data_IF_175926905153
#
_entry.id   IF_175926905153
#
_cell.length_a   1.000
_cell.length_b   1.000
_cell.length_c   1.000
_cell.angle_alpha   90.00
_cell.angle_beta   90.00
_cell.angle_gamma   90.00
#
_symmetry.space_group_name_H-M   'P 1'
#
loop_
_entity.id
_entity.type
_entity.pdbx_description
1 polymer ?
#
# COMPACT_ATOMS: atom_id res chain seq x y z
N UNK A 1 -22.27 4.02 7.07
CA UNK A 1 -21.91 4.09 5.30
C UNK A 1 -22.72 4.99 5.19
N UNK A 2 -22.11 6.16 4.49
CA UNK A 2 -22.75 7.03 3.69
C UNK A 2 -23.16 6.95 2.58
N UNK A 3 -24.26 7.67 1.89
CA UNK A 3 -24.48 7.02 0.76
C UNK A 3 -24.18 8.45 -0.26
N UNK A 4 -24.19 9.34 0.23
CA UNK A 4 -24.16 10.85 -0.01
C UNK A 4 -22.31 11.56 0.18
N UNK A 5 -22.39 11.19 1.57
CA UNK A 5 -21.49 12.08 2.39
C UNK A 5 -19.88 11.03 1.99
N UNK A 6 -18.84 11.94 1.82
CA UNK A 6 -17.47 11.22 1.64
C UNK A 6 -16.50 11.35 2.70
N UNK A 7 -15.95 10.87 3.28
CA UNK A 7 -15.59 10.74 5.01
C UNK A 7 -14.17 11.24 4.76
N UNK A 8 -14.02 12.36 5.40
CA UNK A 8 -12.99 12.86 5.29
C UNK A 8 -11.79 12.08 5.38
N UNK A 9 -10.96 12.48 4.81
CA UNK A 9 -9.29 11.17 5.00
C UNK A 9 -8.41 11.78 6.29
N UNK A 10 -8.42 10.53 7.71
CA UNK A 10 -7.55 11.14 8.02
C UNK A 10 -5.94 11.12 7.78
N UNK A 11 -4.97 11.88 8.52
CA UNK A 11 -3.49 12.36 7.64
C UNK A 11 -2.89 11.41 9.05
N UNK A 12 -2.12 10.55 8.82
CA UNK A 12 -0.92 9.45 9.11
C UNK A 12 0.20 10.44 9.55
N UNK A 13 0.91 10.48 10.54
CA UNK A 13 2.45 11.16 10.76
C UNK A 13 3.36 10.18 10.10
N UNK A 14 4.58 10.79 9.62
CA UNK A 14 5.21 10.27 9.08
C UNK A 14 6.29 9.12 10.25
N UNK A 15 6.84 8.42 9.60
CA UNK A 15 7.49 7.35 10.28
C UNK A 15 8.97 8.24 11.08
N UNK A 16 9.09 7.91 12.68
CA UNK A 16 10.08 8.58 13.33
C UNK A 16 11.67 8.54 12.79
N UNK A 17 11.74 6.95 12.23
CA UNK A 17 13.21 6.44 11.32
C UNK A 17 13.46 7.59 10.19
N UNK A 18 12.47 6.98 9.32
CA UNK A 18 13.27 7.38 7.80
C UNK A 18 12.02 8.49 7.58
N UNK A 19 11.38 9.33 8.25
CA UNK A 19 10.74 10.58 8.04
C UNK A 19 9.86 10.41 6.92
N UNK A 20 8.78 9.27 6.53
CA UNK A 20 8.55 8.69 5.23
C UNK A 20 6.63 8.63 5.93
N UNK A 21 6.06 9.03 5.14
CA UNK A 21 4.76 8.87 5.10
C UNK A 21 4.22 7.14 4.64
N UNK A 22 4.85 6.69 3.39
CA UNK A 22 4.55 5.50 2.99
C UNK A 22 4.69 4.40 3.56
N UNK A 23 6.18 4.68 4.52
CA UNK A 23 6.82 3.39 5.82
C UNK A 23 5.67 3.62 6.88
N UNK A 24 5.15 4.91 7.13
CA UNK A 24 3.76 4.77 8.29
C UNK A 24 2.49 4.23 8.05
N UNK A 25 2.31 4.46 6.68
CA UNK A 25 1.16 4.07 5.64
C UNK A 25 1.19 2.25 6.07
N UNK A 26 2.56 1.51 5.48
CA UNK A 26 2.93 0.37 5.18
C UNK A 26 3.00 0.06 6.69
N UNK A 27 3.52 0.26 7.58
CA UNK A 27 3.55 -0.58 8.99
C UNK A 27 1.95 -0.60 9.30
N UNK A 28 1.26 0.21 8.87
CA UNK A 28 -0.53 0.00 9.26
C UNK A 28 -1.17 -0.79 8.75
N UNK A 29 -0.58 -1.25 7.29
CA UNK A 29 -0.94 -2.29 6.91
C UNK A 29 -0.62 -3.47 7.37
N UNK A 30 0.85 -3.77 7.54
CA UNK A 30 1.20 -4.93 8.27
C UNK A 30 0.21 -4.99 9.51
N UNK A 31 0.41 -4.37 10.15
CA UNK A 31 0.01 -4.25 11.79
C UNK A 31 -1.47 -5.00 12.07
N UNK A 32 -1.03 -6.25 12.83
CA UNK A 32 -2.50 -6.85 12.84
C UNK A 32 -2.66 -6.65 14.50
N UNK A 33 -3.92 -7.20 14.91
CA UNK A 33 -4.55 -6.54 15.93
C UNK A 33 -4.21 -5.06 16.78
N UNK A 34 -3.69 -4.21 16.28
CA UNK A 34 -3.43 -3.33 17.29
C UNK A 34 -1.54 -3.00 17.56
N UNK A 35 -1.18 -4.33 17.26
CA UNK A 35 0.28 -4.41 17.84
C UNK A 35 1.35 -3.19 16.55
N UNK A 36 0.89 -2.47 17.07
CA UNK A 36 2.15 -0.98 16.18
C UNK A 36 3.67 -1.57 16.65
N UNK A 37 4.33 -1.66 18.01
CA UNK A 37 5.91 -1.54 17.67
C UNK A 37 6.29 -2.98 17.63
N UNK A 38 4.95 -4.39 17.28
CA UNK A 38 5.82 -5.35 16.55
C UNK A 38 5.84 -5.02 15.36
N UNK A 39 4.70 -4.32 14.59
CA UNK A 39 4.64 -4.17 13.07
C UNK A 39 5.67 -3.42 12.67
N UNK A 40 6.42 -2.23 13.32
CA UNK A 40 7.32 -1.55 13.08
C UNK A 40 8.71 -2.17 12.97
N UNK A 41 8.50 -3.54 14.29
CA UNK A 41 10.23 -4.04 14.86
C UNK A 41 10.26 -4.93 13.25
N UNK A 42 9.45 -5.37 12.64
CA UNK A 42 9.09 -6.65 11.77
C UNK A 42 9.61 -5.79 10.30
N UNK A 43 8.83 -4.62 9.99
CA UNK A 43 9.18 -3.79 8.93
C UNK A 43 10.57 -2.79 8.77
N UNK A 44 11.11 -3.00 10.00
CA UNK A 44 12.85 -2.02 9.99
C UNK A 44 13.28 -3.42 9.54
N UNK A 45 13.06 -4.56 10.11
CA UNK A 45 14.29 -5.68 10.60
C UNK A 45 13.99 -6.26 9.11
N UNK A 46 13.01 -6.67 8.32
CA UNK A 46 12.90 -6.34 6.65
C UNK A 46 13.26 -5.45 6.12
N UNK A 47 13.07 -4.04 6.18
CA UNK A 47 13.98 -3.62 5.07
C UNK A 47 15.10 -3.58 5.45
N UNK A 48 16.12 -3.59 6.79
CA UNK A 48 17.51 -3.82 6.78
C UNK A 48 17.64 -5.37 5.79
N UNK A 49 16.76 -6.28 6.22
CA UNK A 49 17.60 -7.24 5.17
C UNK A 49 17.51 -7.08 3.76
N UNK A 50 16.41 -6.31 3.44
CA UNK A 50 16.53 -5.96 1.93
C UNK A 50 17.75 -5.06 1.29
N UNK A 51 17.54 -4.05 2.35
CA UNK A 51 19.36 -3.57 2.28
C UNK A 51 20.15 -3.73 1.61
N UNK A 52 20.92 -4.49 2.77
CA UNK A 52 21.79 -5.84 2.66
C UNK A 52 21.79 -6.47 1.55
N UNK A 53 20.73 -7.07 0.90
CA UNK A 53 20.72 -8.41 -0.33
C UNK A 53 20.77 -7.12 -1.52
N UNK A 54 20.39 -6.28 -1.81
CA UNK A 54 19.81 -5.17 -2.76
C UNK A 54 21.42 -4.11 -2.44
N UNK A 55 22.00 -4.17 -1.82
CA UNK A 55 23.06 -3.48 -1.50
C UNK A 55 22.57 -1.53 -2.16
N UNK A 56 21.62 -1.37 -0.96
CA UNK A 56 20.73 -0.11 -1.77
C UNK A 56 20.28 0.54 -0.25
N UNK A 57 19.98 1.74 -0.42
CA UNK A 57 19.54 2.55 0.63
C UNK A 57 17.82 1.87 1.25
N UNK A 58 17.76 1.94 2.09
CA UNK A 58 16.41 1.14 2.63
C UNK A 58 14.89 1.48 1.96
N UNK A 59 15.02 2.54 1.88
CA UNK A 59 14.16 4.08 1.34
C UNK A 59 14.09 3.77 -0.25
N UNK A 60 14.84 3.35 -0.73
CA UNK A 60 14.93 2.86 -2.37
C UNK A 60 14.66 1.82 -2.82
N UNK A 61 14.75 0.47 -2.04
CA UNK A 61 14.31 -0.55 -2.36
C UNK A 61 12.98 -0.62 -1.55
N UNK A 62 12.43 0.04 -0.97
CA UNK A 62 11.12 0.11 -0.73
C UNK A 62 10.28 0.97 -1.86
N UNK A 63 10.81 2.24 -2.18
CA UNK A 63 10.45 2.53 -3.28
C UNK A 63 10.02 1.94 -4.76
N UNK A 64 11.09 1.06 -4.83
CA UNK A 64 11.24 0.51 -6.37
C UNK A 64 9.97 -0.94 -5.68
N UNK A 65 10.07 -1.75 -4.94
CA UNK A 65 9.00 -2.43 -4.63
C UNK A 65 7.72 -1.89 -4.72
N UNK A 66 7.50 -1.31 -4.22
CA UNK A 66 6.06 -0.17 -4.22
C UNK A 66 5.56 0.18 -6.02
N UNK A 67 6.61 0.96 -6.41
CA UNK A 67 6.27 0.63 -8.09
C UNK A 67 6.36 -0.12 -8.54
N UNK A 68 6.78 -1.36 -8.79
CA UNK A 68 6.76 -2.60 -9.51
C UNK A 68 5.44 -3.23 -8.45
N UNK A 69 5.47 -3.45 -7.78
CA UNK A 69 3.77 -3.47 -7.04
C UNK A 69 2.54 -2.98 -7.62
N UNK A 70 2.52 -2.13 -8.28
CA UNK A 70 1.39 -0.77 -7.77
C UNK A 70 1.01 -0.67 -9.59
N UNK A 71 -0.19 -1.21 -9.59
CA UNK A 71 -1.19 -1.51 -10.78
C UNK A 71 -1.53 -0.36 -11.21
N UNK A 72 -1.74 -0.08 -12.92
CA UNK A 72 -2.46 0.84 -13.50
C UNK A 72 -4.13 0.63 -13.83
N UNK A 73 -4.37 -0.75 -14.36
CA UNK A 73 -5.72 -0.77 -14.35
C UNK A 73 -5.97 -2.12 -13.32
N UNK A 74 -7.10 -1.66 -12.93
CA UNK A 74 -8.09 -3.06 -12.45
C UNK A 74 -9.22 -3.75 -13.46
N UNK A 75 -9.37 -4.44 -13.36
CA UNK A 75 -10.82 -5.41 -13.81
C UNK A 75 -11.94 -5.34 -13.29
N UNK A 76 -12.92 -4.67 -13.47
CA UNK A 76 -14.39 -4.65 -12.99
C UNK A 76 -15.60 -5.45 -13.54
N UNK A 77 -15.92 -6.04 -12.68
CA UNK A 77 -17.51 -6.68 -13.79
C UNK A 77 -18.34 -5.79 -13.96
N UNK A 78 -18.70 -5.96 -15.02
CA UNK A 78 -19.92 -5.05 -15.64
C UNK A 78 -20.86 -5.81 -16.35
N UNK A 79 -21.77 -5.90 -16.51
CA UNK A 79 -23.41 -6.80 -16.99
C UNK A 79 -24.01 -6.29 -17.37
N UNK A 80 -23.57 -6.95 -18.96
CA UNK A 80 -24.40 -6.39 -20.28
C UNK A 80 -24.96 -7.23 -20.91
N UNK A 81 -26.25 -7.07 -21.37
CA UNK A 81 -26.98 -7.83 -22.45
C UNK A 81 -26.96 -9.53 -21.98
N UNK A 82 -27.32 -9.40 -20.71
CA UNK A 82 -27.07 -11.06 -19.75
C UNK A 82 -26.43 -11.54 -19.02
N UNK A 83 -24.98 -11.38 -20.08
CA UNK A 83 -23.71 -11.79 -19.87
C UNK A 83 -22.65 -10.92 -18.12
N UNK A 84 -21.41 -11.44 -17.98
CA UNK A 84 -20.91 -10.40 -17.29
C UNK A 84 -19.21 -10.00 -17.96
N UNK A 85 -19.23 -8.75 -18.26
CA UNK A 85 -17.88 -8.48 -18.94
C UNK A 85 -16.51 -8.27 -17.96
N UNK A 86 -15.24 -8.33 -18.09
CA UNK A 86 -14.80 -7.80 -17.38
C UNK A 86 -14.20 -6.44 -17.65
N UNK A 87 -14.76 -5.63 -17.18
CA UNK A 87 -13.85 -4.37 -17.84
C UNK A 87 -12.55 -3.64 -17.13
N UNK A 88 -11.83 -3.35 -18.23
CA UNK A 88 -10.63 -2.52 -17.40
C UNK A 88 -10.53 -1.31 -17.16
N UNK A 89 -10.72 -0.62 -15.80
CA UNK A 89 -10.71 0.75 -15.91
C UNK A 89 -9.20 1.16 -14.91
N UNK A 90 -8.88 2.67 -14.80
CA UNK A 90 -8.34 3.03 -14.54
C UNK A 90 -8.27 3.35 -12.77
N UNK A 91 -7.18 3.17 -12.09
CA UNK A 91 -7.14 3.21 -10.76
C UNK A 91 -6.80 4.45 -10.13
N UNK A 92 -7.70 5.26 -9.24
CA UNK A 92 -6.72 6.33 -8.83
C UNK A 92 -5.88 6.22 -8.15
N UNK A 93 -4.90 7.47 -7.88
CA UNK A 93 -3.81 7.48 -7.77
C UNK A 93 -3.46 6.67 -5.50
N UNK A 94 -4.67 7.45 -4.93
CA UNK A 94 -4.21 6.79 -3.64
C UNK A 94 -4.56 5.35 -3.62
N UNK A 95 -5.65 4.84 -4.26
CA UNK A 95 -5.85 3.50 -4.04
C UNK A 95 -4.86 2.30 -4.49
N UNK A 96 -4.00 2.88 -5.61
CA UNK A 96 -3.02 1.94 -6.59
C UNK A 96 -1.96 2.12 -5.29
N UNK A 97 -1.75 3.01 -4.61
CA UNK A 97 -0.84 2.88 -3.66
C UNK A 97 -1.03 1.85 -2.28
N UNK A 98 -2.43 1.70 -2.32
CA UNK A 98 -3.21 0.64 -1.24
C UNK A 98 -3.00 -0.58 -1.50
N UNK A 99 -3.21 -0.32 -2.96
CA UNK A 99 -3.36 -2.03 -3.47
C UNK A 99 -2.09 -2.86 -3.32
N UNK A 100 -1.09 -1.60 -4.02
CA UNK A 100 0.33 -2.19 -4.02
C UNK A 100 0.97 -2.60 -2.40
N UNK A 101 0.36 -1.73 -1.32
CA UNK A 101 1.08 -2.26 0.21
C UNK A 101 0.34 -3.55 0.05
N UNK A 102 -0.71 -3.64 0.24
CA UNK A 102 -1.53 -5.05 0.26
C UNK A 102 -0.99 -5.98 -0.43
N UNK A 103 -0.75 -6.06 -1.58
CA UNK A 103 -0.32 -7.10 -2.45
C UNK A 103 1.29 -7.73 -1.98
N UNK A 104 1.87 -6.58 -1.11
CA UNK A 104 2.88 -6.76 -0.99
C UNK A 104 3.45 -7.63 0.40
N UNK A 105 2.05 -7.87 1.68
CA UNK A 105 2.07 -8.36 2.07
C UNK A 105 1.30 -9.45 2.14
#
# INVERSE_FOLDING_TARGET
MPRRNRPVKRVVAPDPVYQSEAIAKFVNVVMSRGKRSTAEKVVYDALSRASKQAKKEPLEVFDLALRNATPLLEVKPRRVGGATYQVPVEIRPDRRLALARRWIV
#
